data_IF_393325039583
#
_entry.id   IF_393325039583
#
_cell.length_a   1.000
_cell.length_b   1.000
_cell.length_c   1.000
_cell.angle_alpha   90.00
_cell.angle_beta   90.00
_cell.angle_gamma   90.00
#
_symmetry.space_group_name_H-M   'P 1'
#
loop_
_entity.id
_entity.type
_entity.pdbx_description
1 polymer ?
#
# COMPACT_ATOMS: atom_id res chain seq x y z
N UNK A 1 3.82 11.98 -7.85
CA UNK A 1 3.05 11.22 -9.53
C UNK A 1 1.93 11.90 -9.64
N UNK A 2 1.77 13.05 -11.08
CA UNK A 2 0.55 13.97 -11.16
C UNK A 2 -1.11 13.18 -11.10
N UNK A 3 -1.27 13.09 -9.92
CA UNK A 3 -2.89 12.09 -9.66
C UNK A 3 -3.76 13.16 -10.48
N UNK A 4 -4.66 12.64 -11.18
CA UNK A 4 -5.62 12.95 -12.16
C UNK A 4 -6.69 13.73 -11.11
N UNK A 5 -6.87 14.88 -11.43
CA UNK A 5 -8.04 15.34 -10.15
C UNK A 5 -9.41 15.37 -10.46
N UNK A 6 -9.31 15.14 -11.96
CA UNK A 6 -10.53 14.96 -12.67
C UNK A 6 -11.15 13.72 -12.49
N UNK A 7 -12.06 13.14 -11.93
CA UNK A 7 -12.70 11.67 -11.97
C UNK A 7 -13.11 11.22 -12.72
N UNK A 8 -13.24 10.53 -13.17
CA UNK A 8 -14.24 9.32 -14.14
C UNK A 8 -15.64 9.65 -14.79
N UNK A 9 -15.38 10.71 -15.69
CA UNK A 9 -16.88 10.88 -16.70
C UNK A 9 -18.14 9.95 -15.96
N UNK A 10 -19.21 10.72 -15.76
CA UNK A 10 -20.33 9.45 -15.28
C UNK A 10 -20.35 8.10 -16.11
N UNK A 11 -20.87 8.36 -17.13
CA UNK A 11 -21.29 7.22 -17.69
C UNK A 11 -20.12 6.34 -18.00
N UNK A 12 -19.74 6.39 -17.81
CA UNK A 12 -18.27 5.19 -17.70
C UNK A 12 -18.12 4.81 -16.17
N UNK A 13 -18.30 6.04 -15.00
CA UNK A 13 -18.26 5.72 -13.57
C UNK A 13 -19.41 4.45 -13.53
N UNK A 14 -20.63 4.95 -13.89
CA UNK A 14 -21.83 4.28 -13.58
C UNK A 14 -21.67 3.00 -14.07
N UNK A 15 -21.27 2.63 -15.85
CA UNK A 15 -20.80 1.37 -16.38
C UNK A 15 -19.72 0.38 -15.43
N UNK A 16 -18.77 0.83 -15.31
CA UNK A 16 -17.29 0.26 -14.13
C UNK A 16 -17.96 0.11 -12.69
N UNK A 17 -18.93 0.91 -12.00
CA UNK A 17 -19.47 0.64 -10.79
C UNK A 17 -20.45 -0.55 -10.57
N UNK A 18 -21.22 -0.50 -11.88
CA UNK A 18 -22.17 -1.80 -12.31
C UNK A 18 -21.01 -3.02 -12.42
N UNK A 19 -20.54 -3.11 -13.16
CA UNK A 19 -19.57 -4.48 -13.18
C UNK A 19 -19.07 -4.95 -11.94
N UNK A 20 -18.08 -3.91 -10.74
CA UNK A 20 -17.84 -4.40 -9.98
C UNK A 20 -18.65 -4.70 -8.88
N UNK A 21 -20.13 -4.49 -8.94
CA UNK A 21 -20.78 -4.92 -8.26
C UNK A 21 -21.51 -6.58 -8.30
N UNK A 22 -21.24 -6.19 -10.06
CA UNK A 22 -21.58 -8.13 -10.16
C UNK A 22 -20.31 -8.92 -9.81
N UNK A 23 -19.21 -8.21 -10.08
CA UNK A 23 -18.14 -9.69 -10.05
C UNK A 23 -16.92 -9.18 -8.77
N UNK A 24 -17.25 -8.29 -8.16
CA UNK A 24 -16.38 -8.16 -6.80
C UNK A 24 -16.72 -8.34 -5.47
N UNK A 25 -16.05 -8.64 -4.35
CA UNK A 25 -16.30 -9.23 -3.59
C UNK A 25 -17.18 -9.07 -2.27
N UNK A 26 -18.30 -10.06 -1.82
CA UNK A 26 -19.70 -9.70 -0.88
C UNK A 26 -19.28 -10.05 0.07
N UNK A 27 -20.16 -9.25 1.08
CA UNK A 27 -19.79 -9.90 2.41
C UNK A 27 -18.31 -10.16 3.26
N UNK A 28 -18.10 -11.56 3.75
CA UNK A 28 -16.92 -11.69 4.46
C UNK A 28 -15.59 -11.52 3.88
N UNK A 29 -15.89 -11.90 2.39
CA UNK A 29 -14.35 -11.81 1.13
C UNK A 29 -14.26 -10.15 1.14
N UNK A 30 -15.32 -9.19 1.23
CA UNK A 30 -15.19 -7.77 0.89
C UNK A 30 -14.30 -7.33 1.83
N UNK A 31 -14.92 -8.00 3.29
CA UNK A 31 -14.57 -7.80 4.73
C UNK A 31 -12.64 -7.63 4.70
N UNK A 32 -12.38 -9.20 4.63
CA UNK A 32 -11.04 -9.79 4.65
C UNK A 32 -10.30 -8.48 2.82
N UNK A 33 -11.13 -8.24 1.87
CA UNK A 33 -10.34 -7.37 1.23
C UNK A 33 -10.40 -6.14 2.14
N UNK A 34 -11.10 -5.21 2.34
CA UNK A 34 -10.97 -4.18 3.08
C UNK A 34 -9.42 -4.17 3.73
N UNK A 35 -10.11 -5.30 5.05
CA UNK A 35 -8.95 -5.50 5.87
C UNK A 35 -7.48 -5.25 5.68
N UNK A 36 -7.04 -5.93 4.93
CA UNK A 36 -5.75 -6.60 4.04
C UNK A 36 -5.58 -5.42 3.55
N UNK A 37 -6.04 -4.55 2.52
CA UNK A 37 -5.99 -3.17 1.47
C UNK A 37 -5.43 -2.02 2.97
N UNK A 38 -6.46 -1.96 3.77
CA UNK A 38 -5.75 -0.99 4.78
C UNK A 38 -4.37 -1.53 5.54
N UNK A 39 -4.46 -2.49 6.31
CA UNK A 39 -3.10 -3.63 6.66
C UNK A 39 -1.87 -2.80 5.65
N UNK A 40 -1.95 -3.23 4.62
CA UNK A 40 -0.79 -3.52 3.69
C UNK A 40 -0.44 -1.87 3.68
N UNK A 41 -1.18 -1.15 3.12
CA UNK A 41 -1.21 0.61 2.93
C UNK A 41 -0.66 0.99 4.25
N UNK A 42 -1.10 0.87 5.26
CA UNK A 42 -0.30 1.31 6.36
C UNK A 42 0.59 0.83 6.82
N UNK A 43 1.37 -0.14 6.88
CA UNK A 43 2.68 -0.70 6.61
C UNK A 43 3.62 -0.32 5.35
N UNK A 44 3.05 -0.06 4.34
CA UNK A 44 3.94 0.82 3.48
C UNK A 44 4.15 2.37 3.71
N UNK A 45 2.90 2.79 4.77
CA UNK A 45 3.43 4.13 5.30
C UNK A 45 4.12 4.13 6.24
N UNK A 46 3.98 3.18 6.88
CA UNK A 46 5.19 3.06 8.23
C UNK A 46 6.68 3.05 7.30
N UNK A 47 7.22 1.46 6.67
CA UNK A 47 8.02 1.55 5.77
C UNK A 47 8.33 2.96 5.41
N UNK A 48 7.93 3.66 4.35
CA UNK A 48 8.17 4.60 3.84
C UNK A 48 8.75 5.81 4.69
N UNK A 49 8.30 5.89 5.83
CA UNK A 49 8.24 7.19 6.80
C UNK A 49 9.18 6.30 7.90
N UNK A 50 9.42 5.38 8.28
CA UNK A 50 10.41 4.95 9.48
C UNK A 50 11.23 3.56 9.47
N UNK A 51 11.29 3.33 8.09
CA UNK A 51 12.36 2.35 7.44
C UNK A 51 11.43 0.82 8.05
N UNK A 52 11.93 -0.30 7.29
CA UNK A 52 11.50 -1.46 7.27
C UNK A 52 11.64 -2.43 8.86
N UNK A 53 12.25 -2.38 9.37
CA UNK A 53 12.53 -2.82 11.05
C UNK A 53 11.53 -2.25 12.05
N UNK A 54 11.37 -0.90 11.65
CA UNK A 54 10.09 -0.64 12.66
C UNK A 54 8.59 -0.41 12.11
N UNK A 55 8.89 -0.94 10.77
CA UNK A 55 7.31 -1.68 10.12
C UNK A 55 7.05 -3.04 10.98
N UNK A 56 8.14 -3.85 10.80
CA UNK A 56 7.68 -5.33 11.14
C UNK A 56 7.63 -4.83 13.07
N UNK A 57 8.54 -4.59 13.58
CA UNK A 57 8.30 -4.42 14.81
C UNK A 57 7.02 -3.98 15.58
N UNK A 58 6.03 -3.42 14.56
CA UNK A 58 5.27 -2.65 14.88
C UNK A 58 3.97 -3.49 14.52
N UNK A 59 3.62 -4.32 13.74
CA UNK A 59 2.96 -5.21 13.51
C UNK A 59 2.16 -6.44 14.36
N UNK A 60 0.85 -6.58 15.11
CA UNK A 60 0.77 -8.05 15.63
C UNK A 60 0.98 -9.25 14.52
N UNK A 61 1.51 -10.14 15.17
CA UNK A 61 1.77 -11.54 14.98
C UNK A 61 1.26 -12.06 13.45
N UNK A 62 -0.13 -12.12 13.53
CA UNK A 62 -1.70 -12.32 12.62
C UNK A 62 -1.02 -11.51 11.37
N UNK A 63 -0.84 -10.15 11.26
CA UNK A 63 -0.74 -8.72 10.58
C UNK A 63 0.34 -9.45 9.53
N UNK A 64 1.74 -9.54 10.86
CA UNK A 64 2.85 -9.44 9.83
C UNK A 64 2.85 -10.91 8.64
N UNK A 65 1.60 -11.95 9.11
CA UNK A 65 1.87 -13.24 8.43
C UNK A 65 0.63 -12.78 7.12
N UNK A 66 0.00 -12.07 6.78
CA UNK A 66 -0.80 -11.35 6.13
C UNK A 66 0.55 -10.77 5.26
N UNK A 67 1.43 -9.71 5.57
CA UNK A 67 2.21 -8.86 5.15
C UNK A 67 3.51 -10.02 4.16
N UNK A 68 3.44 -11.22 5.00
CA UNK A 68 4.63 -11.64 4.51
C UNK A 68 4.38 -12.46 3.62
N UNK A 69 2.60 -13.11 3.21
CA UNK A 69 2.03 -13.95 1.99
C UNK A 69 1.77 -12.92 0.93
N UNK A 70 1.99 -11.69 1.55
CA UNK A 70 1.64 -11.00 -0.02
C UNK A 70 3.00 -10.98 -0.46
N UNK A 71 3.85 -10.07 0.62
CA UNK A 71 5.37 -10.25 -0.36
C UNK A 71 5.46 -10.95 -0.77
N UNK A 72 5.33 -12.54 -0.90
CA UNK A 72 6.22 -13.49 -1.00
C UNK A 72 5.38 -14.12 -2.72
N UNK A 73 3.98 -14.31 -2.14
CA UNK A 73 3.24 -14.46 -3.90
C UNK A 73 2.65 -13.36 -4.09
N UNK A 74 2.04 -12.04 -4.08
CA UNK A 74 1.83 -11.17 -5.11
C UNK A 74 3.04 -10.12 -4.94
N UNK A 75 3.49 -10.37 -6.29
CA UNK A 75 4.58 -9.91 -7.36
C UNK A 75 4.36 -8.48 -7.54
N UNK A 76 3.51 -7.57 -7.75
CA UNK A 76 2.86 -6.49 -7.44
C UNK A 76 2.80 -5.90 -5.87
N UNK A 77 2.78 -6.53 -4.72
CA UNK A 77 3.04 -5.86 -3.69
C UNK A 77 4.26 -5.86 -3.23
N UNK A 78 5.18 -6.60 -3.68
CA UNK A 78 6.64 -6.91 -3.28
C UNK A 78 7.37 -5.92 -4.21
N UNK A 79 7.10 -5.50 -5.72
CA UNK A 79 7.87 -4.67 -6.33
C UNK A 79 7.36 -3.38 -5.71
N UNK A 80 5.86 -2.90 -5.33
CA UNK A 80 5.70 -2.02 -4.56
C UNK A 80 6.44 -1.48 -2.92
N UNK A 81 7.15 -2.44 -2.46
CA UNK A 81 7.53 -2.58 -1.20
C UNK A 81 8.92 -1.93 -1.46
N UNK A 82 9.37 -3.03 -2.08
CA UNK A 82 11.33 -2.43 -3.02
C UNK A 82 10.98 -0.92 -3.65
N UNK A 83 10.25 -0.62 -4.26
CA UNK A 83 10.39 0.82 -4.57
C UNK A 83 10.13 1.93 -3.30
N UNK A 84 9.08 1.68 -2.24
CA UNK A 84 9.00 2.27 -1.09
C UNK A 84 10.26 2.44 -0.07
N UNK A 85 10.86 1.17 -0.54
CA UNK A 85 11.98 1.08 0.79
C UNK A 85 13.23 1.85 -0.03
N UNK A 86 13.41 1.72 -1.53
CA UNK A 86 14.27 2.90 -2.21
C UNK A 86 13.89 4.44 -2.34
N UNK A 87 13.14 4.70 -1.87
CA UNK A 87 12.92 6.29 -1.84
C UNK A 87 12.87 6.57 -0.74
N UNK A 88 12.38 5.44 0.57
CA UNK A 88 13.04 6.13 1.93
C UNK A 88 14.21 6.08 2.36
N UNK A 89 15.21 5.22 1.76
CA UNK A 89 16.36 5.16 1.66
C UNK A 89 17.08 6.69 1.17
N UNK A 90 16.59 6.98 -0.34
CA UNK A 90 16.76 8.60 -1.11
C UNK A 90 16.57 9.61 0.15
N UNK A 91 15.36 9.66 0.36
CA UNK A 91 15.17 10.79 1.69
C UNK A 91 16.16 11.00 2.55
N UNK A 92 16.37 9.75 3.42
CA UNK A 92 17.41 9.83 4.52
C UNK A 92 19.07 10.77 3.67
N UNK A 93 19.21 10.09 2.77
CA UNK A 93 20.55 11.00 2.29
C UNK A 93 20.00 12.31 1.66
N UNK A 94 19.16 12.25 1.79
CA UNK A 94 19.21 14.15 0.89
C UNK A 94 19.14 14.94 2.43
N UNK A 95 18.22 14.19 3.74
CA UNK A 95 18.24 15.23 4.85
C UNK A 95 19.37 15.01 5.72
N UNK A 96 20.26 14.03 5.62
CA UNK A 96 21.72 14.40 6.21
C UNK A 96 22.76 15.11 5.35
N UNK A 97 22.56 16.11 4.77
CA UNK A 97 23.00 16.44 3.98
C UNK A 97 22.67 18.51 3.90
N UNK A 98 21.68 18.12 5.17
CA UNK A 98 21.17 19.59 5.33
C UNK A 98 21.89 20.07 6.74
N UNK A 99 22.24 19.45 7.66
CA UNK A 99 22.82 19.91 8.73
C UNK A 99 23.88 20.48 9.06
N UNK A 100 24.71 19.74 7.83
CA UNK A 100 26.63 20.01 7.45
C UNK A 100 26.27 21.54 6.50
N UNK A 101 25.58 22.72 7.66
CA UNK A 101 26.00 24.29 6.61
C UNK A 101 25.88 24.92 8.35
#
# INVERSE_FOLDING_TARGET
QKVPQQGIPRPIGEVMASVFQFIGPKGINFARYSIDYHLLRNYLHIVKEWGEERAEGSLPDYAKEIVDWYAKEEEGFRDLKEKVLELSSSSAAADGKMEDK
#
